data_IF_471644522444
#
_entry.id   IF_471644522444
#
_cell.length_a   1.000
_cell.length_b   1.000
_cell.length_c   1.000
_cell.angle_alpha   90.00
_cell.angle_beta   90.00
_cell.angle_gamma   90.00
#
_symmetry.space_group_name_H-M   'P 1'
#
loop_
_entity.id
_entity.type
_entity.pdbx_description
1 polymer ?
#
# COMPACT_ATOMS: atom_id res chain seq x y z
N UNK A 1 12.73 -22.06 -13.21
CA UNK A 1 14.24 -21.81 -12.85
C UNK A 1 14.03 -20.56 -11.78
N UNK A 2 14.27 -20.06 -10.55
CA UNK A 2 14.02 -19.51 -9.50
C UNK A 2 15.35 -18.32 -8.96
N UNK A 3 15.08 -17.53 -8.17
CA UNK A 3 16.25 -17.02 -7.61
C UNK A 3 16.61 -17.68 -7.03
N UNK A 4 18.33 -18.00 -6.54
CA UNK A 4 19.04 -18.97 -5.69
C UNK A 4 19.42 -17.85 -4.66
N UNK A 5 20.00 -16.13 -4.94
CA UNK A 5 20.31 -15.91 -3.94
C UNK A 5 19.93 -14.25 -3.74
N UNK A 6 19.71 -13.60 -2.80
CA UNK A 6 19.55 -12.26 -2.42
C UNK A 6 20.54 -12.09 -1.58
N UNK A 7 20.52 -10.36 -1.97
CA UNK A 7 21.90 -9.68 -1.26
C UNK A 7 21.50 -8.14 -1.16
N UNK A 8 21.17 -7.72 -0.02
CA UNK A 8 20.29 -6.28 -0.07
C UNK A 8 20.93 -5.44 1.46
N UNK A 9 21.38 -4.44 0.93
CA UNK A 9 21.75 -3.11 1.87
C UNK A 9 20.35 -2.35 2.54
N UNK A 10 19.22 -2.81 2.07
CA UNK A 10 18.23 -2.30 2.16
C UNK A 10 17.81 -1.95 3.50
N UNK A 11 17.21 -1.00 4.04
CA UNK A 11 16.48 -0.41 5.19
C UNK A 11 14.84 -0.58 5.55
N UNK A 12 14.09 -0.22 4.45
CA UNK A 12 12.75 -0.82 3.80
C UNK A 12 12.62 -1.31 2.72
N UNK A 13 11.11 -1.49 2.49
CA UNK A 13 10.72 -1.81 1.38
C UNK A 13 8.92 -1.06 1.04
N UNK A 14 9.01 -0.61 0.04
CA UNK A 14 7.63 0.73 -0.42
C UNK A 14 7.33 -0.25 -1.32
N UNK A 15 6.05 -0.72 -1.31
CA UNK A 15 5.11 -1.14 -2.56
C UNK A 15 3.86 -0.64 -2.75
N UNK A 16 4.36 0.06 -3.95
CA UNK A 16 3.58 1.61 -4.81
C UNK A 16 2.36 0.68 -5.62
N UNK A 17 1.36 0.70 -5.57
CA UNK A 17 0.49 0.63 -6.48
C UNK A 17 0.16 0.95 -8.11
N UNK A 18 0.59 2.11 -8.04
CA UNK A 18 0.54 3.11 -9.04
C UNK A 18 1.64 2.86 -10.44
N UNK A 19 1.81 3.12 -11.57
CA UNK A 19 3.20 3.03 -12.37
C UNK A 19 3.41 4.32 -12.08
N UNK A 20 2.80 4.90 -12.44
CA UNK A 20 3.11 6.57 -12.40
C UNK A 20 3.76 6.78 -11.16
N UNK A 21 2.78 6.45 -9.82
CA UNK A 21 3.58 6.89 -9.01
C UNK A 21 4.84 6.64 -8.69
N UNK A 22 5.08 5.16 -8.96
CA UNK A 22 6.12 4.48 -8.79
C UNK A 22 7.42 5.47 -9.46
N UNK A 23 7.12 5.56 -10.98
CA UNK A 23 8.17 6.69 -11.57
C UNK A 23 8.48 7.66 -11.02
N UNK A 24 7.42 8.15 -10.93
CA UNK A 24 7.88 9.45 -9.65
C UNK A 24 8.81 9.43 -8.82
N UNK A 25 8.38 8.60 -7.90
CA UNK A 25 9.38 8.24 -6.78
C UNK A 25 10.62 7.96 -6.98
N UNK A 26 10.54 7.07 -8.49
CA UNK A 26 12.45 6.83 -8.54
C UNK A 26 12.94 7.92 -9.50
N UNK A 27 12.08 8.92 -10.35
CA UNK A 27 12.66 10.08 -10.68
C UNK A 27 12.63 11.38 -9.28
N UNK A 28 12.73 11.35 -8.19
CA UNK A 28 12.61 12.17 -7.43
C UNK A 28 13.88 11.94 -6.76
N UNK A 29 13.68 12.77 -5.64
CA UNK A 29 14.97 12.70 -4.62
C UNK A 29 15.04 11.03 -3.32
N UNK A 30 13.74 10.62 -3.54
CA UNK A 30 13.47 9.59 -2.72
C UNK A 30 14.99 8.94 -2.43
N UNK A 31 15.68 8.41 -3.50
CA UNK A 31 16.90 7.08 -3.25
C UNK A 31 17.88 8.00 -2.60
N UNK A 32 17.97 9.31 -2.92
CA UNK A 32 19.12 10.12 -2.22
C UNK A 32 18.58 10.45 -0.65
N UNK A 33 17.27 10.53 -0.36
CA UNK A 33 16.83 10.94 1.27
C UNK A 33 17.05 9.50 2.44
N UNK A 34 16.69 8.50 1.37
CA UNK A 34 17.01 7.40 1.71
C UNK A 34 18.64 6.57 1.94
N UNK A 35 19.34 7.48 1.55
CA UNK A 35 20.74 7.10 0.80
C UNK A 35 21.35 5.78 0.32
N UNK A 36 19.78 4.88 -0.81
CA UNK A 36 19.61 4.39 -2.03
C UNK A 36 19.27 2.90 -0.84
N UNK A 37 19.46 2.95 0.34
CA UNK A 37 18.63 1.70 1.58
C UNK A 37 17.17 1.17 1.14
N UNK A 38 16.71 1.41 0.43
CA UNK A 38 15.41 1.19 -0.26
C UNK A 38 14.95 0.82 -1.32
N UNK A 39 14.01 -0.37 -1.24
CA UNK A 39 13.58 -1.36 -2.09
C UNK A 39 12.33 -0.49 -2.33
N UNK A 40 12.17 -0.23 -3.81
CA UNK A 40 10.76 0.18 -4.42
C UNK A 40 9.96 -0.92 -5.12
N UNK A 41 9.13 -1.68 -4.99
CA UNK A 41 8.05 -2.45 -5.93
C UNK A 41 6.49 -2.11 -6.48
N UNK A 42 6.36 -2.36 -7.73
CA UNK A 42 5.61 -1.94 -8.49
C UNK A 42 4.44 -3.20 -8.71
N UNK A 43 3.30 -3.27 -8.24
CA UNK A 43 2.44 -4.01 -8.76
C UNK A 43 1.59 -3.82 -10.42
N UNK A 44 1.72 -2.52 -10.31
CA UNK A 44 0.54 -1.79 -11.57
C UNK A 44 -0.81 -1.98 -11.32
N UNK A 45 -1.13 -1.45 -10.00
CA UNK A 45 -2.52 -2.60 -9.71
C UNK A 45 -2.27 -3.74 -8.61
N UNK A 46 -3.32 -4.47 -9.02
CA UNK A 46 -3.80 -5.68 -8.50
C UNK A 46 -2.33 -6.50 -8.71
N UNK A 47 -1.73 -7.24 -7.76
CA UNK A 47 -0.33 -7.83 -7.77
C UNK A 47 -0.61 -9.21 -8.74
N UNK A 48 -0.04 -9.84 -9.41
CA UNK A 48 0.38 -10.73 -10.05
C UNK A 48 1.38 -11.64 -9.17
N UNK A 49 1.10 -13.35 -9.61
CA UNK A 49 1.12 -14.10 -8.35
C UNK A 49 2.91 -13.88 -8.40
N UNK A 50 4.22 -13.01 -8.94
CA UNK A 50 5.20 -13.52 -9.69
C UNK A 50 5.86 -12.12 -8.47
N UNK A 51 4.99 -11.29 -8.72
CA UNK A 51 5.28 -9.78 -7.58
C UNK A 51 4.99 -10.23 -5.92
N UNK A 52 3.89 -10.82 -5.68
CA UNK A 52 3.48 -11.79 -4.64
C UNK A 52 4.70 -12.56 -4.25
N UNK A 53 5.20 -13.33 -4.91
CA UNK A 53 6.24 -14.61 -4.39
C UNK A 53 7.67 -13.47 -4.00
N UNK A 54 8.16 -12.91 -4.99
CA UNK A 54 9.33 -11.81 -4.58
C UNK A 54 9.00 -11.12 -3.73
N UNK A 55 7.99 -10.06 -3.25
CA UNK A 55 7.89 -9.24 -1.62
C UNK A 55 7.74 -10.78 -0.49
N UNK A 56 6.83 -11.86 -0.84
CA UNK A 56 7.23 -12.42 0.44
C UNK A 56 8.82 -13.09 0.41
N UNK A 57 9.28 -13.40 -0.64
CA UNK A 57 11.09 -13.88 -0.40
C UNK A 57 11.55 -12.65 -0.13
N UNK A 58 11.50 -11.42 -0.33
CA UNK A 58 12.24 -10.06 0.25
C UNK A 58 12.04 -10.26 1.85
N UNK A 59 10.64 -10.33 1.79
CA UNK A 59 10.07 -9.81 3.49
C UNK A 59 11.14 -11.65 4.37
N UNK A 60 10.87 -12.42 3.60
CA UNK A 60 11.03 -13.71 4.39
C UNK A 60 12.88 -13.93 4.43
N UNK A 61 13.87 -13.22 3.54
CA UNK A 61 15.35 -13.22 3.26
C UNK A 61 15.52 -11.58 4.34
N UNK A 62 15.14 -10.57 4.51
CA UNK A 62 15.92 -9.57 4.87
C UNK A 62 14.75 -8.66 6.24
N UNK A 63 13.75 -9.57 6.40
CA UNK A 63 12.80 -8.86 7.76
C UNK A 63 12.51 -7.61 8.11
N UNK A 64 12.52 -7.00 6.73
CA UNK A 64 12.36 -5.39 6.83
C UNK A 64 11.27 -4.95 6.86
N UNK A 65 11.03 -3.51 7.62
CA UNK A 65 9.85 -3.12 7.24
C UNK A 65 8.92 -2.84 6.32
N UNK A 66 8.09 -2.94 5.99
CA UNK A 66 7.45 -3.43 4.51
C UNK A 66 6.10 -2.43 4.38
N UNK A 67 6.20 -1.53 3.78
CA UNK A 67 5.28 -0.06 3.98
C UNK A 67 4.90 -0.47 2.36
N UNK A 68 2.79 -0.16 2.52
CA UNK A 68 1.95 0.28 1.19
C UNK A 68 1.61 1.12 0.86
N UNK A 69 1.77 1.91 -0.30
CA UNK A 69 1.13 3.29 -0.59
C UNK A 69 0.23 2.76 -2.12
N UNK A 70 -0.96 3.03 -1.41
CA UNK A 70 -1.75 2.84 -2.19
C UNK A 70 -3.16 4.24 -2.57
N UNK A 71 -3.44 4.24 -3.53
CA UNK A 71 -4.92 5.07 -3.49
C UNK A 71 -5.99 4.73 -1.82
N UNK A 72 -6.44 6.21 -1.44
CA UNK A 72 -6.86 6.21 -0.30
C UNK A 72 -8.36 6.09 -0.99
N UNK A 73 -8.82 4.94 -1.53
CA UNK A 73 -9.89 4.09 -1.96
C UNK A 73 -10.12 2.80 -1.62
N UNK A 74 -11.34 2.92 -1.82
CA UNK A 74 -11.83 0.82 -1.39
C UNK A 74 -11.24 -0.15 -1.94
N UNK A 75 -10.53 0.10 -3.07
CA UNK A 75 -9.84 -0.13 -4.24
C UNK A 75 -8.48 -0.79 -3.73
N UNK A 76 -7.44 0.62 -3.62
CA UNK A 76 -6.17 0.58 -3.13
C UNK A 76 -6.16 0.03 -2.10
N UNK A 77 -7.02 -0.84 -0.94
CA UNK A 77 -7.59 -0.95 0.58
C UNK A 77 -7.39 -2.46 -0.25
N UNK A 78 -8.31 -2.98 -0.82
CA UNK A 78 -8.17 -4.16 -1.07
C UNK A 78 -7.16 -4.61 -1.74
N UNK A 79 -6.52 -4.63 -3.22
CA UNK A 79 -4.98 -4.57 -3.06
C UNK A 79 -4.26 -4.30 -2.19
N UNK A 80 -3.73 -3.54 -1.12
CA UNK A 80 -3.29 -3.86 0.03
C UNK A 80 -3.44 -5.72 1.29
N UNK A 81 -4.68 -5.34 0.68
CA UNK A 81 -5.20 -6.75 1.67
C UNK A 81 -4.46 -7.58 0.58
N UNK A 82 -4.21 -8.13 -0.56
CA UNK A 82 -3.98 -9.09 -1.32
C UNK A 82 -2.77 -9.30 -1.39
N UNK A 83 -1.72 -8.17 -0.52
CA UNK A 83 -0.18 -7.94 -0.40
C UNK A 83 -0.75 -8.88 1.31
N UNK A 84 -1.27 -8.57 1.93
CA UNK A 84 -0.93 -9.00 3.52
C UNK A 84 -1.57 -9.77 3.64
N UNK A 85 -2.88 -10.35 3.41
CA UNK A 85 -3.74 -11.63 3.72
C UNK A 85 -3.78 -12.76 2.30
N UNK A 86 -3.63 -12.08 1.58
CA UNK A 86 -3.64 -12.76 0.17
C UNK A 86 -5.11 -12.84 -0.73
N UNK A 87 -5.38 -13.13 -1.77
CA UNK A 87 -6.36 -13.02 -2.43
C UNK A 87 -7.35 -14.01 -1.91
N UNK A 88 -8.61 -13.89 -1.37
CA UNK A 88 -9.98 -14.79 -1.03
C UNK A 88 -10.06 -15.89 -2.15
N UNK A 89 -9.75 -15.57 -3.45
CA UNK A 89 -10.14 -16.48 -4.36
C UNK A 89 -8.84 -17.27 -4.55
N UNK A 90 -7.90 -17.06 -4.00
CA UNK A 90 -6.57 -18.09 -3.87
C UNK A 90 -6.34 -18.30 -2.44
N UNK A 91 -7.10 -18.77 -1.65
CA UNK A 91 -6.31 -18.98 -0.33
C UNK A 91 -5.54 -20.28 -0.12
N UNK A 92 -5.59 -21.24 -0.86
CA UNK A 92 -5.16 -22.19 -0.88
C UNK A 92 -3.33 -21.93 -1.29
N UNK A 93 -3.27 -21.16 -2.01
CA UNK A 93 -1.91 -20.82 -2.12
C UNK A 93 -1.19 -19.48 -1.49
N UNK A 94 -1.94 -19.22 -0.50
CA UNK A 94 -1.22 -18.09 0.43
C UNK A 94 0.02 -18.01 0.87
N UNK A 95 0.44 -19.29 1.44
CA UNK A 95 1.36 -19.35 2.10
C UNK A 95 2.65 -18.92 1.90
N UNK A 96 3.06 -18.40 0.92
CA UNK A 96 4.12 -18.29 0.06
C UNK A 96 4.23 -17.08 -0.84
N UNK A 97 3.10 -16.64 -0.18
CA UNK A 97 2.62 -15.11 -1.20
C UNK A 97 2.11 -14.23 -0.58
N UNK A 98 2.02 -13.92 0.59
CA UNK A 98 1.58 -12.88 1.94
C UNK A 98 2.50 -12.39 2.41
N UNK A 99 2.71 -10.90 3.01
CA UNK A 99 3.64 -10.28 3.97
C UNK A 99 2.98 -9.98 4.99
N UNK A 100 2.44 -10.38 5.97
CA UNK A 100 1.72 -10.41 7.57
C UNK A 100 1.89 -8.58 7.84
N UNK A 101 3.37 -8.48 7.72
CA UNK A 101 3.92 -7.46 8.42
C UNK A 101 3.63 -6.14 7.70
N UNK A 102 3.06 -6.23 6.39
CA UNK A 102 2.71 -5.08 5.79
C UNK A 102 2.23 -3.72 6.18
N UNK A 103 2.74 -2.70 6.26
CA UNK A 103 1.89 -1.54 6.98
C UNK A 103 0.89 -0.61 5.66
N UNK A 104 0.28 -0.08 5.99
CA UNK A 104 -0.18 1.35 5.45
C UNK A 104 0.37 2.55 5.47
N UNK A 105 1.21 3.13 4.67
CA UNK A 105 1.57 4.20 5.08
C UNK A 105 0.47 5.52 4.55
N UNK A 106 -0.35 4.96 3.83
CA UNK A 106 -1.13 6.38 3.34
C UNK A 106 -1.33 6.12 1.90
N UNK A 107 -2.55 6.49 1.42
CA UNK A 107 -2.90 8.24 1.87
C UNK A 107 -4.24 7.75 2.69
N UNK A 108 -4.07 7.38 4.09
CA UNK A 108 -5.33 7.07 5.24
C UNK A 108 -6.26 8.06 4.57
N UNK A 109 -7.80 7.75 4.88
CA UNK A 109 -8.92 8.65 5.00
C UNK A 109 -8.91 9.48 5.64
N UNK A 110 -8.52 9.69 6.95
CA UNK A 110 -8.27 10.45 7.97
C UNK A 110 -7.07 11.75 7.82
N UNK A 111 -6.60 11.29 6.66
CA UNK A 111 -5.70 12.40 6.07
C UNK A 111 -6.14 13.45 5.63
N UNK A 112 -7.59 13.04 4.71
CA UNK A 112 -8.92 14.21 3.63
C UNK A 112 -8.85 15.03 3.89
N UNK A 113 -9.11 15.64 5.65
CA UNK A 113 -9.57 17.03 6.02
C UNK A 113 -8.38 18.01 5.81
N UNK A 114 -6.88 16.95 5.95
CA UNK A 114 -5.98 18.48 5.54
C UNK A 114 -5.46 18.33 3.60
N UNK A 115 -6.32 17.65 2.98
CA UNK A 115 -6.33 17.63 1.37
C UNK A 115 -6.95 19.39 1.05
N UNK A 116 -6.94 19.75 -0.06
CA UNK A 116 -7.41 20.21 -0.71
C UNK A 116 -8.78 19.87 -1.23
N UNK A 117 -9.61 20.34 -1.74
CA UNK A 117 -11.34 19.28 -2.17
C UNK A 117 -10.90 19.17 -3.68
N UNK A 118 -9.95 19.62 -4.05
CA UNK A 118 -9.79 19.41 -5.68
C UNK A 118 -9.04 18.53 -5.89
N UNK A 119 -8.01 17.72 -4.40
CA UNK A 119 -8.09 16.20 -4.67
C UNK A 119 -8.70 15.02 -4.24
N UNK A 120 -9.70 15.29 -3.60
CA UNK A 120 -11.32 14.58 -3.11
C UNK A 120 -11.75 14.42 -4.17
N UNK A 121 -12.39 12.82 -3.96
CA UNK A 121 -13.14 12.48 -4.73
C UNK A 121 -14.85 12.06 -4.50
N UNK A 122 -15.61 12.24 -5.14
CA UNK A 122 -17.24 11.67 -4.19
C UNK A 122 -16.79 10.06 -4.66
N UNK A 123 -17.51 9.47 -3.75
CA UNK A 123 -17.79 8.10 -3.53
C UNK A 123 -18.93 7.27 -4.80
N UNK A 124 -18.66 6.68 -5.32
CA UNK A 124 -20.22 6.33 -5.97
C UNK A 124 -20.52 5.20 -5.03
N UNK A 125 -21.55 4.30 -5.68
CA UNK A 125 -22.32 3.55 -5.05
C UNK A 125 -21.35 2.01 -4.80
N UNK A 126 -20.50 1.81 -6.08
CA UNK A 126 -19.49 0.67 -5.77
C UNK A 126 -18.83 1.11 -4.99
N UNK A 127 -18.21 2.00 -4.60
CA UNK A 127 -17.04 2.62 -3.91
C UNK A 127 -17.57 1.97 -2.34
N UNK A 128 -18.82 2.31 -2.12
CA UNK A 128 -19.79 1.89 -1.04
C UNK A 128 -19.66 0.79 -0.36
N UNK A 129 -20.25 -0.19 -1.41
CA UNK A 129 -20.27 -1.60 -1.39
C UNK A 129 -19.17 -1.86 -0.92
N UNK A 130 -18.20 -1.88 -1.25
CA UNK A 130 -16.80 -2.33 -1.23
C UNK A 130 -16.28 -1.70 0.40
N UNK A 131 -16.56 -0.67 0.11
CA UNK A 131 -16.26 -0.39 1.97
C UNK A 131 -17.01 -1.75 2.96
N UNK A 132 -18.55 -1.55 2.83
CA UNK A 132 -19.14 -2.49 3.29
C UNK A 132 -18.55 -4.12 3.33
N UNK A 133 -17.53 -4.17 2.35
CA UNK A 133 -17.13 -5.59 2.09
C UNK A 133 -16.32 -6.13 2.52
N UNK A 134 -15.57 -4.68 2.54
CA UNK A 134 -14.07 -5.14 3.47
C UNK A 134 -14.21 -4.98 4.75
N UNK A 135 -15.21 -4.19 5.62
CA UNK A 135 -15.35 -4.08 6.97
C UNK A 135 -16.30 -6.07 7.07
N UNK A 136 -16.56 -5.96 6.50
CA UNK A 136 -16.99 -7.73 6.78
C UNK A 136 -16.12 -8.75 6.79
N UNK A 137 -14.93 -8.23 6.52
CA UNK A 137 -13.48 -9.57 6.42
C UNK A 137 -13.20 -9.95 8.03
N UNK A 138 -12.60 -11.50 7.98
CA UNK A 138 -12.61 -11.25 9.49
C UNK A 138 -10.82 -11.28 10.05
N UNK A 139 -10.29 -10.67 9.24
CA UNK A 139 -8.45 -10.49 9.52
C UNK A 139 -8.67 -8.97 9.56
N UNK A 140 -9.60 -8.10 9.38
CA UNK A 140 -9.96 -6.44 9.43
C UNK A 140 -9.35 -5.77 10.81
N UNK A 141 -8.24 -5.27 10.88
CA UNK A 141 -8.12 -4.37 12.97
C UNK A 141 -8.86 -3.04 13.05
N UNK A 142 -8.60 -2.94 13.88
CA UNK A 142 -9.64 -1.32 14.11
C UNK A 142 -9.34 -0.42 13.91
N UNK A 143 -7.58 -0.21 13.12
CA UNK A 143 -7.03 0.71 12.37
C UNK A 143 -7.85 0.77 11.28
N UNK A 144 -7.60 -0.17 10.81
CA UNK A 144 -8.41 -0.18 9.21
C UNK A 144 -10.09 -0.30 9.37
N UNK A 145 -10.54 -0.48 10.26
CA UNK A 145 -12.12 -0.12 10.72
C UNK A 145 -12.46 1.81 10.44
N UNK A 146 -11.99 1.84 11.32
CA UNK A 146 -11.56 3.39 11.47
C UNK A 146 -11.63 4.02 10.37
N UNK A 147 -10.17 4.12 9.40
CA UNK A 147 -10.20 4.46 8.14
C UNK A 147 -11.49 4.37 6.98
N UNK A 148 -11.78 2.77 7.28
CA UNK A 148 -13.14 2.89 6.46
C UNK A 148 -14.33 3.55 6.84
N UNK A 149 -14.66 3.33 8.02
CA UNK A 149 -15.70 4.09 8.70
C UNK A 149 -15.96 5.93 8.36
N UNK A 150 -14.65 5.96 8.71
CA UNK A 150 -14.15 7.50 8.35
C UNK A 150 -14.35 7.89 6.90
N UNK A 151 -13.98 6.70 5.90
CA UNK A 151 -14.23 7.74 4.36
C UNK A 151 -15.93 7.05 3.85
N UNK A 152 -16.43 6.13 4.98
CA UNK A 152 -17.94 6.37 4.55
C UNK A 152 -18.77 7.21 5.15
N UNK A 153 -18.46 8.02 6.14
CA UNK A 153 -18.64 9.31 6.41
C UNK A 153 -18.41 10.64 6.15
N UNK A 154 -17.40 10.83 5.53
CA UNK A 154 -17.02 11.96 4.45
C UNK A 154 -17.73 11.29 2.97
N UNK A 155 -17.89 10.74 2.85
CA UNK A 155 -18.41 10.19 1.11
C UNK A 155 -17.42 10.49 0.27
N UNK A 156 -16.05 10.38 0.66
CA UNK A 156 -15.32 11.36 -0.26
C UNK A 156 -14.08 9.67 -0.65
N UNK A 157 -12.90 9.63 -1.59
CA UNK A 157 -11.91 8.97 -1.83
C UNK A 157 -10.95 9.99 -2.43
N UNK A 158 -9.44 9.35 -2.76
CA UNK A 158 -8.35 10.32 -3.07
C UNK A 158 -7.64 9.04 -3.86
N UNK A 159 -7.21 9.76 -4.61
CA UNK A 159 -6.05 8.97 -5.57
C UNK A 159 -4.66 9.68 -5.35
N UNK A 160 -3.46 8.97 -5.43
CA UNK A 160 -2.58 9.25 -5.42
C UNK A 160 -1.93 10.05 -6.39
N UNK A 161 -2.09 11.49 -6.54
CA UNK A 161 -1.41 11.59 -7.75
C UNK A 161 -0.29 12.97 -7.55
N UNK A 162 -0.56 13.49 -6.54
CA UNK A 162 0.12 14.98 -5.67
C UNK A 162 1.34 14.95 -5.87
N UNK A 163 2.15 16.16 -6.08
CA UNK A 163 3.24 16.35 -5.90
C UNK A 163 4.08 16.51 -4.99
N UNK A 164 3.30 16.38 -3.80
CA UNK A 164 3.90 15.92 -2.10
C UNK A 164 3.79 15.18 -1.97
N UNK A 165 4.02 14.00 -2.86
CA UNK A 165 3.90 12.77 -2.17
C UNK A 165 5.05 12.41 -1.42
N UNK A 166 5.96 13.16 -1.84
CA UNK A 166 7.48 13.00 -1.40
C UNK A 166 7.46 12.95 0.22
N UNK A 167 7.15 14.13 -0.20
CA UNK A 167 6.89 15.00 1.21
C UNK A 167 6.18 13.54 2.65
N UNK A 168 5.25 13.58 2.11
CA UNK A 168 4.22 12.59 2.89
C UNK A 168 4.96 10.93 2.99
N UNK A 169 5.17 10.38 2.66
CA UNK A 169 5.97 9.48 2.92
C UNK A 169 7.59 9.55 3.88
N UNK A 170 7.97 10.50 3.45
CA UNK A 170 9.31 10.90 4.33
C UNK A 170 8.71 11.29 5.77
N UNK A 171 8.20 11.97 5.54
CA UNK A 171 7.41 12.14 6.90
C UNK A 171 7.10 11.23 7.83
N UNK A 172 5.81 10.05 7.17
CA UNK A 172 5.11 9.06 7.68
C UNK A 172 6.26 7.98 7.91
N UNK A 173 7.43 7.75 7.33
CA UNK A 173 8.26 6.51 7.56
C UNK A 173 9.09 7.31 8.91
N UNK A 174 9.73 8.72 9.00
CA UNK A 174 10.25 8.73 10.18
C UNK A 174 9.60 9.75 10.85
N UNK A 175 8.90 9.56 11.41
CA UNK A 175 7.17 9.59 12.78
C UNK A 175 6.88 7.82 12.71
N UNK A 176 7.42 6.70 12.16
CA UNK A 176 7.63 5.27 12.55
C UNK A 176 5.79 5.05 12.56
N UNK A 177 4.80 5.61 11.91
CA UNK A 177 3.49 5.27 11.52
C UNK A 177 3.40 4.67 10.36
#
# INVERSE_FOLDING_TARGET
LGIRQMSSNAKLCLVVEKDAVFQRLVNSNLLHIFNGEVIIITGKGVPDVNTRQLLHRIYQCFKLPMFALVDGDPYGIDIMFVYKYGSLSMAWCCENMTVPALKWIGLHPTDFELMESNQLLEMNEPDVRRCHSLLNRPYIDDFMIMQIEYMLEVNKKAEIQSESILSYIVEKINFGE
#
